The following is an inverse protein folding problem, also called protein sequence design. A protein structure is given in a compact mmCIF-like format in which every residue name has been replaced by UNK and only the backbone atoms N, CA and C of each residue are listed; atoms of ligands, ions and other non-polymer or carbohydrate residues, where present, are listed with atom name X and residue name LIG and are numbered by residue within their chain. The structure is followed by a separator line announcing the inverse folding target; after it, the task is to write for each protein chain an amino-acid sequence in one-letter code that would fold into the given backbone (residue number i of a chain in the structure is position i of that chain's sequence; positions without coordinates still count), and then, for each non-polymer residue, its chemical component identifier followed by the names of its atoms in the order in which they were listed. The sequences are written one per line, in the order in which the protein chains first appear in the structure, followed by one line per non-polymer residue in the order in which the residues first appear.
data_IF_526720524236
#
_entry.id   IF_526720524236
#
_cell.length_a   1.000
_cell.length_b   1.000
_cell.length_c   1.000
_cell.angle_alpha   90.00
_cell.angle_beta   90.00
_cell.angle_gamma   90.00
#
_symmetry.space_group_name_H-M   'P 1'
#
loop_
_entity.id
_entity.type
_entity.pdbx_description
1 polymer ?
#
# COMPACT_ATOMS: atom_id res chain seq x y z
N UNK A 1 -22.01 3.54 21.54
CA UNK A 1 -21.47 2.41 21.37
C UNK A 1 -20.86 2.03 20.14
N UNK A 2 -19.35 2.08 19.74
CA UNK A 2 -18.44 1.91 18.72
C UNK A 2 -18.45 0.99 18.42
N UNK A 3 -19.17 0.55 17.20
CA UNK A 3 -19.34 -1.01 16.94
C UNK A 3 -17.92 -1.15 16.54
N UNK A 4 -16.91 -1.94 16.74
CA UNK A 4 -15.95 -2.91 16.02
C UNK A 4 -15.78 -3.69 15.23
N UNK A 5 -16.20 -3.00 13.64
CA UNK A 5 -15.79 -3.63 12.77
C UNK A 5 -14.56 -4.89 12.96
N UNK A 6 -14.59 -5.96 13.31
CA UNK A 6 -13.65 -6.41 13.09
C UNK A 6 -13.58 -7.02 11.43
N UNK A 7 -12.38 -6.32 11.23
CA UNK A 7 -12.19 -6.45 9.35
C UNK A 7 -11.79 -7.76 9.28
N UNK A 8 -12.60 -8.55 8.72
CA UNK A 8 -12.04 -9.95 8.36
C UNK A 8 -11.19 -9.49 7.58
N UNK A 9 -10.11 -10.03 7.15
CA UNK A 9 -8.66 -9.85 7.11
C UNK A 9 -8.91 -10.74 5.40
N UNK A 10 -9.07 -9.55 4.39
CA UNK A 10 -9.57 -10.19 3.06
C UNK A 10 -8.24 -11.46 2.67
N UNK A 11 -9.15 -12.65 2.36
CA UNK A 11 -8.08 -13.92 2.35
C UNK A 11 -7.09 -13.58 0.99
N UNK A 12 -5.53 -13.93 1.50
CA UNK A 12 -4.46 -13.17 1.05
C UNK A 12 -4.35 -13.74 -0.42
N UNK A 13 -4.28 -12.85 -1.54
CA UNK A 13 -4.54 -13.42 -2.38
C UNK A 13 -2.93 -14.02 -3.79
N UNK A 14 -3.36 -14.49 -4.30
CA UNK A 14 -2.47 -15.16 -4.77
C UNK A 14 -1.97 -15.31 -6.03
N UNK A 15 -1.02 -15.82 -6.67
CA UNK A 15 -0.54 -15.30 -8.17
C UNK A 15 -1.51 -16.54 -9.01
N UNK A 16 -2.25 -16.45 -10.40
CA UNK A 16 -2.75 -17.07 -10.82
C UNK A 16 -2.11 -18.18 -11.11
N UNK A 17 -1.01 -17.65 -11.86
CA UNK A 17 0.11 -18.90 -12.70
C UNK A 17 0.90 -19.77 -11.71
N UNK A 18 1.79 -19.30 -10.15
CA UNK A 18 2.60 -19.82 -9.84
C UNK A 18 2.11 -20.58 -8.35
N UNK A 19 0.64 -19.62 -8.43
CA UNK A 19 0.53 -19.73 -6.73
C UNK A 19 0.84 -19.20 -5.69
N UNK A 20 2.08 -18.30 -5.66
CA UNK A 20 2.83 -17.35 -5.06
C UNK A 20 1.78 -16.29 -4.19
N UNK A 21 1.89 -16.56 -2.93
CA UNK A 21 1.31 -15.01 -2.16
C UNK A 21 1.99 -13.77 -2.61
N UNK A 22 0.60 -13.38 -3.45
CA UNK A 22 1.14 -11.52 -3.72
C UNK A 22 1.15 -10.81 -2.70
N UNK A 23 2.10 -9.98 -2.66
CA UNK A 23 2.45 -8.84 -1.77
C UNK A 23 2.11 -7.71 -1.82
N UNK A 24 0.97 -7.06 -0.54
CA UNK A 24 0.04 -6.12 -0.50
C UNK A 24 0.62 -4.59 -1.08
N UNK A 25 -0.23 -4.24 -1.43
CA UNK A 25 0.24 -2.89 -2.38
C UNK A 25 0.41 -1.63 -1.44
N UNK A 26 1.24 -1.28 -1.00
CA UNK A 26 0.94 -0.78 0.56
C UNK A 26 2.10 0.63 0.43
N UNK A 27 0.93 1.74 0.96
CA UNK A 27 0.95 3.16 1.04
C UNK A 27 2.03 3.58 1.81
N UNK A 28 2.82 4.55 2.48
CA UNK A 28 3.53 4.93 3.06
C UNK A 28 3.63 6.24 3.42
N UNK A 29 2.95 6.64 4.84
CA UNK A 29 3.14 7.86 5.56
C UNK A 29 4.14 8.05 6.15
N UNK A 30 4.63 9.39 6.25
CA UNK A 30 5.97 9.59 7.04
C UNK A 30 5.50 10.59 8.07
N UNK A 31 5.86 10.42 9.06
CA UNK A 31 5.57 11.86 9.89
C UNK A 31 6.87 12.73 10.30
N UNK A 32 6.58 13.93 10.49
CA UNK A 32 7.39 14.86 10.25
C UNK A 32 7.98 14.92 9.32
N UNK A 33 8.70 16.56 8.69
CA UNK A 33 8.96 16.81 7.95
C UNK A 33 10.60 15.61 6.61
N UNK A 34 10.07 16.22 5.62
CA UNK A 34 11.38 14.88 4.79
C UNK A 34 12.34 14.43 5.07
N UNK A 35 12.83 13.77 5.73
CA UNK A 35 14.18 13.91 6.49
C UNK A 35 14.86 12.70 5.47
N UNK A 36 15.70 13.47 4.62
CA UNK A 36 16.16 11.85 3.75
C UNK A 36 17.74 11.42 4.64
N UNK A 37 18.44 12.24 5.54
CA UNK A 37 19.29 11.96 6.05
C UNK A 37 19.68 11.89 7.60
N UNK A 38 18.32 11.73 8.90
CA UNK A 38 18.38 11.40 10.15
C UNK A 38 18.78 11.95 10.96
N UNK A 39 18.78 13.44 10.62
CA UNK A 39 18.91 14.72 11.71
C UNK A 39 17.79 15.05 12.23
N UNK A 40 17.26 15.43 13.06
CA UNK A 40 16.10 16.21 13.84
C UNK A 40 16.56 17.54 13.88
N UNK A 41 15.76 18.25 12.83
CA UNK A 41 15.71 19.74 12.83
C UNK A 41 14.88 20.15 14.20
N UNK A 42 15.68 21.40 14.89
CA UNK A 42 15.13 22.36 16.00
C UNK A 42 14.22 22.76 15.99
N UNK A 43 13.02 22.53 16.17
CA UNK A 43 11.84 23.04 16.06
C UNK A 43 10.40 22.11 15.32
N UNK A 44 10.80 20.93 15.17
CA UNK A 44 9.33 19.56 15.36
C UNK A 44 9.49 19.46 16.73
N UNK A 45 8.01 19.56 16.78
CA UNK A 45 6.95 18.98 17.92
C UNK A 45 6.96 17.76 18.36
N UNK A 46 7.97 17.63 18.97
CA UNK A 46 8.11 15.85 19.80
C UNK A 46 6.83 15.05 20.21
N UNK A 47 5.35 15.98 20.40
CA UNK A 47 4.63 15.09 21.36
C UNK A 47 3.27 15.35 19.46
N UNK A 48 4.04 16.28 18.28
CA UNK A 48 3.11 15.64 17.23
C UNK A 48 3.66 14.10 16.76
N UNK A 49 4.41 13.29 16.62
CA UNK A 49 4.21 12.19 16.59
C UNK A 49 3.92 10.96 17.67
N UNK A 50 3.04 10.00 16.68
CA UNK A 50 2.61 8.78 17.42
C UNK A 50 3.74 8.10 18.21
N UNK A 51 3.56 7.82 19.76
CA UNK A 51 4.25 7.01 20.24
C UNK A 51 4.07 5.40 20.54
N UNK A 52 2.45 5.39 20.11
CA UNK A 52 2.21 3.71 20.02
C UNK A 52 1.22 3.94 18.58
N UNK A 53 1.09 2.67 18.24
CA UNK A 53 0.30 2.00 17.32
C UNK A 53 -1.15 2.37 16.96
N UNK A 54 -1.71 2.61 18.15
CA UNK A 54 -3.19 2.86 18.42
C UNK A 54 -3.11 4.53 18.28
N UNK A 55 -2.46 5.25 18.48
CA UNK A 55 -2.08 6.47 18.30
C UNK A 55 -2.30 6.51 16.37
N UNK A 56 -1.27 6.11 16.23
CA UNK A 56 -0.96 6.15 14.56
C UNK A 56 -2.08 5.75 13.92
N UNK A 57 -3.06 4.67 14.56
CA UNK A 57 -4.18 4.71 13.98
C UNK A 57 -5.21 5.42 14.23
N UNK A 58 -5.22 5.97 15.11
CA UNK A 58 -6.48 7.08 15.43
C UNK A 58 -5.91 8.37 14.55
N UNK A 59 -4.65 8.92 14.16
CA UNK A 59 -4.66 10.00 13.59
C UNK A 59 -4.93 10.37 12.32
N UNK A 60 -4.61 8.33 11.06
CA UNK A 60 -4.67 8.14 9.93
C UNK A 60 -6.16 7.41 9.69
N UNK A 61 -7.00 7.02 10.77
CA UNK A 61 -7.56 5.94 10.51
C UNK A 61 -8.01 4.98 9.12
N UNK A 62 -6.55 4.78 9.49
CA UNK A 62 -6.23 3.42 8.23
C UNK A 62 -5.34 2.02 8.81
N UNK A 63 -6.02 1.22 7.83
CA UNK A 63 -5.63 -0.28 8.64
C UNK A 63 -3.72 0.06 8.23
N UNK A 64 -3.09 0.09 9.41
CA UNK A 64 -1.82 0.15 9.69
C UNK A 64 -1.26 -1.44 9.67
N UNK A 65 -0.58 -1.40 8.50
CA UNK A 65 0.12 -2.85 8.22
C UNK A 65 1.85 -3.50 8.75
N UNK A 66 2.64 -2.13 9.19
CA UNK A 66 3.76 -1.80 9.26
C UNK A 66 3.92 -0.43 9.93
N UNK A 67 4.90 -0.42 10.45
CA UNK A 67 5.72 0.76 11.33
C UNK A 67 6.91 1.14 11.15
N UNK A 68 7.69 1.86 11.25
CA UNK A 68 9.14 2.47 11.72
C UNK A 68 9.34 3.20 13.09
N UNK A 69 10.17 2.81 13.47
CA UNK A 69 10.90 3.15 14.96
C UNK A 69 11.70 4.46 14.65
N UNK A 70 11.58 5.48 15.21
CA UNK A 70 13.10 6.60 14.76
C UNK A 70 12.96 7.29 16.24
N UNK A 71 13.97 7.86 16.61
CA UNK A 71 14.22 8.60 17.95
C UNK A 71 15.21 7.57 18.49
N UNK A 72 15.85 8.09 19.85
CA UNK A 72 16.91 7.75 20.85
C UNK A 72 15.98 6.48 21.43
N UNK A 73 16.48 5.45 21.73
CA UNK A 73 15.87 4.40 22.83
C UNK A 73 14.93 5.00 24.08
N UNK A 74 15.29 5.81 24.52
CA UNK A 74 14.04 6.67 25.37
C UNK A 74 12.78 7.55 24.93
N UNK A 75 12.79 8.14 23.75
CA UNK A 75 12.33 8.91 23.03
C UNK A 75 11.92 8.59 21.72
N UNK A 76 11.77 6.87 21.65
CA UNK A 76 11.26 6.00 20.50
C UNK A 76 9.91 6.90 19.87
N UNK A 77 9.58 6.92 18.60
CA UNK A 77 8.32 7.61 18.34
C UNK A 77 8.32 6.80 16.64
N UNK A 78 7.04 6.66 16.42
CA UNK A 78 6.76 6.20 14.84
C UNK A 78 6.76 7.18 13.88
N UNK A 79 7.88 7.05 13.13
CA UNK A 79 8.65 7.76 11.95
C UNK A 79 7.67 7.57 10.27
N UNK A 80 6.98 6.44 10.52
CA UNK A 80 6.83 6.00 9.33
C UNK A 80 5.60 4.72 9.62
N UNK A 81 4.39 4.85 8.63
CA UNK A 81 3.72 3.79 8.79
C UNK A 81 3.36 3.34 7.47
N UNK A 82 3.17 1.64 7.21
CA UNK A 82 2.52 1.51 6.57
C UNK A 82 1.17 1.07 6.16
N UNK A 83 0.19 1.86 5.33
CA UNK A 83 -0.80 1.71 5.63
C UNK A 83 -1.11 0.58 3.88
N UNK A 84 -2.69 -0.03 4.49
CA UNK A 84 -3.13 -1.22 3.42
C UNK A 84 -4.92 -0.84 3.46
N UNK A 85 -4.71 -0.78 1.78
CA UNK A 85 -6.21 -0.40 1.47
C UNK A 85 -7.20 -1.73 2.01
N UNK A 86 -6.88 -2.66 1.96
CA UNK A 86 -7.73 -3.84 2.74
C UNK A 86 -7.62 -4.70 1.07
N UNK A 87 -7.11 -4.32 0.00
CA UNK A 87 -8.15 -4.78 -1.21
C UNK A 87 -6.99 -5.09 -2.29
N UNK A 88 -6.21 -3.71 -1.99
CA UNK A 88 -4.96 -4.16 -3.31
C UNK A 88 -3.75 -4.84 -3.27
N UNK A 89 -3.00 -5.13 -3.94
CA UNK A 89 -1.99 -6.04 -4.05
C UNK A 89 -0.69 -5.93 -5.11
N UNK A 90 0.32 -5.56 -4.79
CA UNK A 90 1.62 -5.13 -6.14
C UNK A 90 1.24 -6.20 -7.09
N UNK A 91 1.74 -5.98 -8.31
CA UNK A 91 1.15 -6.51 -9.37
C UNK A 91 -0.40 -7.20 -9.61
N UNK A 92 -1.36 -6.95 -8.80
CA UNK A 92 -2.94 -6.93 -9.23
C UNK A 92 -2.99 -8.47 -9.03
N UNK A 93 -3.26 -9.32 -10.03
CA UNK A 93 -3.17 -10.94 -10.51
C UNK A 93 -2.08 -11.60 -10.15
N UNK A 94 -1.22 -11.28 -10.63
CA UNK A 94 0.40 -11.90 -10.70
C UNK A 94 1.37 -11.35 -10.05
N UNK A 95 2.57 -12.24 -9.19
CA UNK A 95 3.63 -12.22 -8.85
C UNK A 95 4.72 -11.18 -9.72
N UNK A 96 4.92 -11.62 -10.92
CA UNK A 96 5.81 -11.19 -12.06
C UNK A 96 4.96 -10.61 -13.36
N UNK A 97 5.71 -10.05 -14.02
CA UNK A 97 5.32 -9.88 -15.76
C UNK A 97 5.25 -11.20 -16.02
N UNK A 98 6.49 -11.89 -16.16
CA UNK A 98 6.90 -12.65 -16.34
C UNK A 98 5.32 -13.96 -16.17
N UNK A 99 5.01 -14.48 -14.98
CA UNK A 99 4.01 -15.29 -14.91
C UNK A 99 1.96 -14.60 -15.53
N UNK A 100 2.26 -13.17 -15.88
CA UNK A 100 1.32 -12.66 -16.67
C UNK A 100 1.31 -12.77 -17.75
N UNK A 101 2.70 -13.23 -18.55
CA UNK A 101 2.94 -13.67 -19.79
C UNK A 101 2.49 -15.20 -20.07
N UNK A 102 3.00 -16.23 -19.53
CA UNK A 102 3.14 -17.30 -19.27
C UNK A 102 1.68 -17.35 -19.32
N UNK A 103 0.86 -16.70 -18.27
CA UNK A 103 -0.79 -17.04 -17.78
C UNK A 103 -1.37 -16.67 -19.02
N UNK A 104 -0.95 -15.71 -20.43
CA UNK A 104 -1.58 -15.16 -21.14
C UNK A 104 -1.46 -15.89 -22.45
N UNK A 105 -0.32 -16.32 -22.41
CA UNK A 105 -0.16 -18.21 -23.49
C UNK A 105 -0.32 -19.09 -23.00
N UNK A 106 -1.20 -19.32 -21.88
CA UNK A 106 -2.16 -20.77 -21.58
C UNK A 106 -3.17 -20.32 -22.21
N UNK A 107 -3.47 -19.05 -21.42
CA UNK A 107 -5.10 -18.77 -22.16
C UNK A 107 -5.21 -18.82 -23.80
N UNK A 108 -4.33 -18.93 -24.30
CA UNK A 108 -3.86 -18.20 -26.11
C UNK A 108 -4.05 -19.66 -26.56
N UNK A 109 -3.43 -20.77 -26.11
CA UNK A 109 -3.45 -22.04 -26.49
C UNK A 109 -4.91 -22.58 -25.90
N UNK A 110 -5.33 -22.06 -25.55
CA UNK A 110 -7.11 -22.76 -24.71
C UNK A 110 -7.55 -22.50 -25.63
N UNK A 111 -7.50 -21.37 -26.53
CA UNK A 111 -8.40 -20.95 -27.32
C UNK A 111 -9.54 -19.61 -26.62
N UNK A 112 -8.76 -19.29 -25.56
CA UNK A 112 -9.43 -18.12 -25.04
C UNK A 112 -9.16 -16.98 -25.62
N UNK A 113 -9.57 -15.65 -25.82
CA UNK A 113 -9.54 -14.81 -26.33
C UNK A 113 -9.53 -13.86 -25.19
N UNK A 114 -8.13 -13.02 -25.36
CA UNK A 114 -7.94 -11.81 -24.34
C UNK A 114 -8.19 -10.45 -24.85
N UNK A 115 -9.03 -9.92 -24.99
CA UNK A 115 -9.55 -8.49 -24.95
C UNK A 115 -8.86 -7.41 -24.15
N UNK A 116 -7.71 -6.08 -25.55
CA UNK A 116 -7.17 -5.32 -24.29
C UNK A 116 -8.61 -4.55 -24.90
N UNK A 117 -9.14 -4.19 -23.75
CA UNK A 117 -9.22 -2.82 -23.09
C UNK A 117 -8.79 -1.50 -23.26
N UNK A 118 -8.77 -1.23 -24.56
CA UNK A 118 -7.98 0.44 -24.95
C UNK A 118 -9.03 0.90 -23.40
N UNK A 119 -8.51 1.28 -22.75
CA UNK A 119 -9.06 2.58 -22.03
C UNK A 119 -8.20 3.92 -22.31
N UNK A 120 -8.61 4.23 -23.58
CA UNK A 120 -7.69 5.78 -24.02
C UNK A 120 -8.44 7.08 -23.89
N UNK A 121 -9.83 7.05 -23.56
CA UNK A 121 -10.93 7.88 -23.32
C UNK A 121 -10.53 8.78 -21.48
N UNK A 122 -9.69 8.19 -20.82
CA UNK A 122 -9.64 8.73 -18.83
C UNK A 122 -8.83 9.84 -19.00
N UNK A 123 -7.70 10.29 -19.87
CA UNK A 123 -6.22 10.71 -19.85
C UNK A 123 -6.83 11.81 -20.80
N UNK A 124 -7.67 12.79 -21.66
CA UNK A 124 -7.99 13.29 -22.56
C UNK A 124 -8.66 14.69 -21.69
N UNK A 125 -9.07 14.23 -20.77
CA UNK A 125 -10.45 15.53 -20.70
C UNK A 125 -9.47 16.41 -19.05
N UNK A 126 -8.61 16.34 -18.78
CA UNK A 126 -7.48 17.20 -17.64
C UNK A 126 -7.04 18.04 -18.50
N UNK A 127 -6.33 18.28 -19.93
CA UNK A 127 -5.69 19.09 -20.64
C UNK A 127 -6.56 20.07 -21.32
N UNK A 128 -8.19 20.38 -20.85
CA UNK A 128 -8.65 20.80 -21.45
C UNK A 128 -9.68 22.29 -20.89
N UNK A 129 -9.25 22.50 -19.48
CA UNK A 129 -9.99 22.95 -18.54
C UNK A 129 -8.77 23.95 -17.93
N UNK A 130 -8.05 23.82 -18.78
CA UNK A 130 -6.43 25.46 -18.50
C UNK A 130 -6.92 26.20 -19.49
#
# INVERSE_FOLDING_TARGET
MATLFSVKHAKQAHCRTCGKKLKKSVQYIEFGPDRHRGFYIEGDDPDAFPKTREEAQRQTNQQIVHFKWGGPKHDRRIVRISIWDGETYQGGYFCTTQCAVDFAFLLAEKGHQTVKHRDSTAYQRIEQET
#
